data_IF_452831303236
#
_entry.id   IF_452831303236
#
_cell.length_a   1.000
_cell.length_b   1.000
_cell.length_c   1.000
_cell.angle_alpha   90.00
_cell.angle_beta   90.00
_cell.angle_gamma   90.00
#
_symmetry.space_group_name_H-M   'P 1'
#
loop_
_entity.id
_entity.type
_entity.pdbx_description
1 polymer ?
#
# COMPACT_ATOMS: atom_id res chain seq x y z
N UNK A 1 -5.52 27.89 -15.32
CA UNK A 1 -5.34 27.98 -13.76
C UNK A 1 -3.52 27.69 -14.08
N UNK A 2 -2.79 28.19 -13.23
CA UNK A 2 -1.35 28.14 -13.10
C UNK A 2 -1.04 26.54 -12.13
N UNK A 3 -0.04 26.14 -13.04
CA UNK A 3 0.05 24.53 -12.83
C UNK A 3 0.68 24.41 -10.93
N UNK A 4 1.25 25.56 -10.43
CA UNK A 4 1.40 25.31 -8.88
C UNK A 4 0.62 25.28 -8.44
N UNK A 5 -0.92 25.76 -8.51
CA UNK A 5 -1.84 26.25 -7.67
C UNK A 5 -2.28 24.49 -7.47
N UNK A 6 -2.53 23.99 -9.15
CA UNK A 6 -3.38 22.44 -9.04
C UNK A 6 -2.77 21.82 -8.32
N UNK A 7 -0.76 21.67 -7.89
CA UNK A 7 -0.54 20.64 -7.33
C UNK A 7 -0.61 20.81 -6.08
N UNK A 8 -0.63 22.30 -5.27
CA UNK A 8 -0.91 22.45 -3.84
C UNK A 8 -2.64 22.46 -3.57
N UNK A 9 -3.32 22.19 -4.06
CA UNK A 9 -4.98 22.22 -4.18
C UNK A 9 -4.34 20.31 -4.11
N UNK A 10 -4.19 19.75 -4.71
CA UNK A 10 -3.79 18.08 -4.96
C UNK A 10 -3.41 17.78 -3.54
N UNK A 11 -2.14 18.14 -3.18
CA UNK A 11 -1.63 17.67 -1.79
C UNK A 11 -2.43 18.16 -0.51
N UNK A 12 -2.91 19.37 -0.37
CA UNK A 12 -4.21 19.51 0.34
C UNK A 12 -5.27 18.68 0.34
N UNK A 13 -5.86 18.39 -0.76
CA UNK A 13 -7.00 17.47 -0.58
C UNK A 13 -6.57 16.11 -0.26
N UNK A 14 -5.41 15.92 -0.72
CA UNK A 14 -4.70 14.15 -0.13
C UNK A 14 -4.82 14.59 1.27
N UNK A 15 -3.73 15.24 1.91
CA UNK A 15 -3.63 14.99 3.08
C UNK A 15 -4.62 15.24 3.75
N UNK A 16 -5.86 15.83 3.46
CA UNK A 16 -7.58 15.78 4.33
C UNK A 16 -8.00 14.77 4.09
N UNK A 17 -7.89 14.15 3.37
CA UNK A 17 -8.82 12.44 3.01
C UNK A 17 -7.96 11.64 3.91
N UNK A 18 -6.56 11.45 4.21
CA UNK A 18 -5.72 10.71 4.52
C UNK A 18 -5.85 11.24 6.20
N UNK A 19 -6.32 12.08 6.35
CA UNK A 19 -6.45 12.62 7.84
C UNK A 19 -8.13 12.34 8.22
N UNK A 20 -8.99 12.11 7.40
CA UNK A 20 -10.42 11.35 7.48
C UNK A 20 -10.16 9.80 7.35
N UNK A 21 -8.90 8.99 7.59
CA UNK A 21 -8.88 8.28 7.67
C UNK A 21 -9.28 7.31 6.53
N UNK A 22 -9.11 7.51 5.30
CA UNK A 22 -10.11 7.16 4.08
C UNK A 22 -8.68 6.09 3.60
N UNK A 23 -8.65 4.60 3.18
CA UNK A 23 -7.71 4.21 2.62
C UNK A 23 -6.72 4.44 1.34
N UNK A 24 -5.19 4.94 1.97
CA UNK A 24 -4.76 5.65 0.85
C UNK A 24 -4.75 5.22 -1.06
N UNK A 25 -4.85 3.55 -0.65
CA UNK A 25 -5.24 3.17 -2.18
C UNK A 25 -6.24 3.97 -3.20
N UNK A 26 -7.17 4.11 -2.76
CA UNK A 26 -8.40 4.53 -3.31
C UNK A 26 -8.19 5.95 -3.11
N UNK A 27 -8.14 6.94 -2.19
CA UNK A 27 -7.52 8.64 -2.41
C UNK A 27 -6.66 8.94 -3.67
N UNK A 28 -5.72 8.05 -3.80
CA UNK A 28 -4.80 8.14 -5.06
C UNK A 28 -5.04 7.76 -6.40
N UNK A 29 -5.84 6.62 -6.23
CA UNK A 29 -7.19 6.45 -8.04
C UNK A 29 -7.92 7.52 -7.73
N UNK A 30 -8.65 7.87 -6.99
CA UNK A 30 -9.99 8.94 -6.97
C UNK A 30 -9.01 10.34 -7.59
N UNK A 31 -8.26 10.67 -6.63
CA UNK A 31 -7.26 11.80 -7.20
C UNK A 31 -6.54 11.65 -8.54
N UNK A 32 -5.94 10.63 -8.80
CA UNK A 32 -4.97 10.80 -10.07
C UNK A 32 -6.38 10.84 -11.13
N UNK A 33 -7.92 9.94 -10.90
CA UNK A 33 -8.71 10.31 -12.16
C UNK A 33 -8.76 11.87 -11.95
N UNK A 34 -9.17 12.29 -11.11
CA UNK A 34 -9.73 13.51 -10.63
C UNK A 34 -9.19 14.77 -11.32
N UNK A 35 -7.68 14.85 -10.96
CA UNK A 35 -6.50 15.75 -11.06
C UNK A 35 -6.24 15.22 -13.31
N UNK A 36 -6.26 14.01 -13.13
CA UNK A 36 -6.18 13.41 -14.69
C UNK A 36 -7.00 14.20 -15.55
N UNK A 37 -8.45 14.03 -15.00
CA UNK A 37 -9.01 14.29 -16.34
C UNK A 37 -9.19 15.94 -16.32
N UNK A 38 -9.13 16.88 -15.28
CA UNK A 38 -8.94 18.56 -15.38
C UNK A 38 -7.81 18.44 -16.59
N UNK A 39 -6.95 17.64 -16.27
CA UNK A 39 -5.17 18.23 -16.93
C UNK A 39 -5.65 17.88 -18.49
N UNK A 40 -6.51 16.83 -18.90
CA UNK A 40 -6.86 16.51 -20.54
C UNK A 40 -8.36 17.14 -20.95
N UNK A 41 -9.13 17.53 -20.29
CA UNK A 41 -10.00 18.10 -20.73
C UNK A 41 -10.04 18.89 -21.48
N UNK A 42 -10.59 18.52 -22.66
CA UNK A 42 -10.71 19.21 -24.05
C UNK A 42 -11.77 19.57 -24.71
N UNK A 43 -12.64 20.44 -24.68
CA UNK A 43 -13.97 20.25 -24.52
C UNK A 43 -14.46 19.75 -26.06
N UNK A 44 -13.75 20.44 -26.49
CA UNK A 44 -13.31 20.44 -28.81
C UNK A 44 -12.97 19.14 -29.09
N UNK A 45 -12.68 18.13 -28.22
CA UNK A 45 -12.28 17.05 -28.67
C UNK A 45 -13.48 15.76 -28.46
N UNK A 46 -13.92 15.84 -26.75
CA UNK A 46 -14.63 15.25 -26.26
C UNK A 46 -15.81 15.31 -26.61
N UNK A 47 -16.33 16.32 -27.05
CA UNK A 47 -18.00 16.58 -27.33
C UNK A 47 -18.12 16.75 -29.57
N UNK A 48 -16.79 16.12 -29.76
CA UNK A 48 -16.83 16.49 -31.79
C UNK A 48 -17.47 15.50 -31.79
N UNK A 49 -17.91 14.11 -31.13
CA UNK A 49 -19.26 13.54 -32.34
C UNK A 49 -20.69 14.22 -31.85
N UNK A 50 -21.27 14.55 -30.58
CA UNK A 50 -22.13 15.18 -30.27
C UNK A 50 -22.38 16.67 -31.44
N UNK A 51 -21.75 17.24 -31.12
CA UNK A 51 -21.65 18.47 -32.02
C UNK A 51 -22.40 18.19 -33.20
N UNK A 52 -20.94 16.77 -34.08
CA UNK A 52 -21.77 16.80 -35.65
C UNK A 52 -23.41 15.69 -35.24
N UNK A 53 -23.84 15.19 -34.21
CA UNK A 53 -24.63 14.63 -34.17
C UNK A 53 -26.27 15.68 -33.93
N UNK A 54 -25.66 16.84 -33.75
CA UNK A 54 -26.73 17.94 -33.48
C UNK A 54 -26.91 18.36 -34.75
N UNK A 55 -26.12 19.12 -35.28
CA UNK A 55 -25.59 19.48 -36.88
C UNK A 55 -26.57 18.64 -38.02
N UNK A 56 -26.00 17.25 -37.78
CA UNK A 56 -27.19 15.77 -38.13
C UNK A 56 -28.85 16.01 -37.92
N UNK A 57 -29.41 16.84 -37.15
CA UNK A 57 -30.56 16.61 -36.46
C UNK A 57 -30.93 15.03 -36.43
N UNK A 58 -30.19 14.54 -35.40
CA UNK A 58 -30.03 13.01 -34.96
C UNK A 58 -31.07 13.17 -33.81
N UNK A 59 -31.69 12.12 -33.40
CA UNK A 59 -33.11 12.27 -32.55
C UNK A 59 -32.09 12.23 -31.18
N UNK A 60 -33.43 12.96 -30.24
CA UNK A 60 -33.16 13.20 -28.74
C UNK A 60 -32.19 11.89 -28.21
N UNK A 61 -32.56 10.56 -28.35
CA UNK A 61 -31.81 9.52 -27.73
C UNK A 61 -30.39 9.53 -27.73
N UNK A 62 -30.02 9.55 -29.36
CA UNK A 62 -28.74 9.50 -29.68
C UNK A 62 -27.56 10.72 -29.23
N UNK A 63 -28.38 11.88 -29.46
CA UNK A 63 -28.18 13.07 -28.46
C UNK A 63 -27.78 12.77 -27.45
N UNK A 64 -28.73 12.42 -26.66
CA UNK A 64 -28.38 12.26 -25.05
C UNK A 64 -27.20 11.29 -25.03
N UNK A 65 -27.29 10.19 -25.73
CA UNK A 65 -26.05 9.06 -25.54
C UNK A 65 -24.59 9.57 -25.77
N UNK A 66 -24.64 10.21 -27.18
CA UNK A 66 -23.60 10.92 -27.49
C UNK A 66 -22.60 11.82 -26.39
N UNK A 67 -23.89 12.64 -26.03
CA UNK A 67 -23.67 13.69 -24.41
C UNK A 67 -23.00 12.48 -23.43
N UNK A 68 -23.29 11.57 -23.19
CA UNK A 68 -22.92 11.00 -21.65
C UNK A 68 -21.43 10.51 -22.37
N UNK A 69 -21.31 9.61 -23.72
CA UNK A 69 -19.74 9.41 -24.17
C UNK A 69 -18.85 10.39 -24.64
N UNK A 70 -19.12 12.03 -24.36
CA UNK A 70 -18.69 12.94 -24.38
C UNK A 70 -17.93 13.53 -23.21
N UNK A 71 -18.25 12.86 -21.75
CA UNK A 71 -17.90 12.73 -20.87
C UNK A 71 -16.64 12.29 -20.22
N UNK A 72 -17.19 10.67 -20.85
CA UNK A 72 -15.91 9.57 -20.29
C UNK A 72 -15.20 9.83 -21.77
N UNK A 73 -15.24 10.43 -22.75
CA UNK A 73 -13.54 10.33 -23.87
C UNK A 73 -13.30 11.47 -23.44
N UNK A 74 -12.23 10.95 -21.91
CA UNK A 74 -11.10 11.98 -21.74
C UNK A 74 -9.79 10.94 -21.99
N UNK A 75 -9.03 11.05 -22.34
CA UNK A 75 -7.62 10.21 -22.97
C UNK A 75 -7.18 9.99 -20.86
N UNK A 76 -7.40 10.60 -20.32
CA UNK A 76 -7.39 10.01 -18.64
C UNK A 76 -7.83 8.63 -18.49
N UNK A 77 -8.94 8.32 -18.88
CA UNK A 77 -9.72 7.05 -18.95
C UNK A 77 -8.61 6.19 -19.65
N UNK A 78 -8.13 6.02 -21.16
CA UNK A 78 -7.58 5.19 -21.49
C UNK A 78 -6.25 5.21 -20.96
N UNK A 79 -5.52 6.26 -20.73
CA UNK A 79 -4.44 6.14 -19.68
C UNK A 79 -4.63 4.75 -18.42
N UNK A 80 -5.28 5.41 -17.67
CA UNK A 80 -5.98 4.92 -16.52
C UNK A 80 -6.01 3.09 -17.00
N UNK A 81 -6.55 2.45 -17.91
CA UNK A 81 -6.91 1.61 -18.45
C UNK A 81 -5.52 0.77 -18.40
N UNK A 82 -4.77 1.74 -19.84
CA UNK A 82 -3.13 1.02 -19.97
C UNK A 82 -2.27 0.93 -19.01
N UNK A 83 -2.34 2.06 -17.98
CA UNK A 83 -1.25 1.83 -16.58
C UNK A 83 -1.39 0.61 -15.73
N UNK A 84 -3.05 0.60 -15.69
CA UNK A 84 -3.44 -0.83 -15.18
C UNK A 84 -3.12 -1.76 -15.74
N UNK A 85 -3.12 -2.13 -17.01
CA UNK A 85 -2.62 -3.26 -17.80
C UNK A 85 -1.23 -3.28 -17.94
N UNK A 86 -0.20 -2.15 -17.98
CA UNK A 86 0.61 -2.41 -17.77
C UNK A 86 1.33 -2.82 -15.86
N UNK A 87 0.74 -2.25 -15.17
CA UNK A 87 0.92 -2.61 -13.87
C UNK A 87 1.06 -4.21 -13.68
N UNK A 88 -0.67 -4.72 -13.82
CA UNK A 88 -1.00 -6.18 -13.93
C UNK A 88 0.42 -7.40 -14.69
N UNK A 89 0.49 -6.86 -16.02
CA UNK A 89 1.81 -7.33 -16.70
C UNK A 89 3.19 -7.06 -16.08
N UNK A 90 3.50 -6.62 -15.17
CA UNK A 90 4.93 -6.63 -14.44
C UNK A 90 4.94 -7.73 -13.42
N UNK A 91 6.11 -8.57 -13.93
CA UNK A 91 6.65 -10.40 -13.53
C UNK A 91 7.17 -10.00 -11.94
N UNK A 92 7.49 -8.46 -11.75
CA UNK A 92 8.32 -8.09 -10.60
C UNK A 92 7.14 -8.14 -9.35
N UNK A 93 6.07 -7.57 -9.44
CA UNK A 93 4.81 -7.43 -9.03
C UNK A 93 3.98 -8.97 -8.66
N UNK A 94 3.79 -9.70 -9.79
CA UNK A 94 3.49 -11.09 -9.60
C UNK A 94 4.37 -11.84 -8.41
N UNK A 95 5.25 -11.24 -7.52
CA UNK A 95 6.08 -11.78 -6.27
C UNK A 95 5.33 -11.28 -5.39
N UNK A 96 4.91 -9.82 -5.17
CA UNK A 96 3.86 -9.62 -3.56
C UNK A 96 2.82 -10.40 -3.36
N UNK A 97 1.43 -11.46 -4.07
CA UNK A 97 0.82 -11.96 -3.68
C UNK A 97 1.48 -13.42 -2.98
N UNK A 98 2.43 -13.90 -4.23
CA UNK A 98 3.06 -14.88 -3.67
C UNK A 98 3.69 -15.13 -1.78
N UNK A 99 4.58 -13.33 -2.00
CA UNK A 99 4.93 -12.97 -0.89
C UNK A 99 3.90 -12.67 0.81
N UNK A 100 3.06 -12.81 0.10
CA UNK A 100 2.02 -12.25 1.13
C UNK A 100 1.09 -13.49 1.59
N UNK A 101 1.41 -14.59 0.36
CA UNK A 101 0.98 -15.91 0.75
C UNK A 101 1.86 -16.88 1.37
N UNK A 102 2.53 -16.82 1.48
CA UNK A 102 3.44 -17.26 2.44
C UNK A 102 3.69 -17.01 3.59
N UNK A 103 3.74 -15.52 3.76
CA UNK A 103 3.24 -14.60 5.02
C UNK A 103 2.16 -14.94 6.16
N UNK A 104 0.87 -15.24 4.81
CA UNK A 104 -0.05 -15.19 5.59
C UNK A 104 -0.11 -17.15 6.04
N UNK A 105 0.33 -17.88 5.56
CA UNK A 105 0.98 -19.49 6.06
C UNK A 105 1.65 -19.59 7.00
N UNK A 106 2.45 -18.94 7.33
CA UNK A 106 3.36 -18.70 8.61
C UNK A 106 2.69 -18.39 9.92
N UNK A 107 1.84 -17.18 9.31
CA UNK A 107 0.58 -17.04 10.30
C UNK A 107 0.02 -17.48 11.22
N UNK A 108 -0.75 -18.49 9.97
CA UNK A 108 -1.89 -19.39 10.12
C UNK A 108 -1.07 -20.51 10.61
N UNK A 109 -0.05 -21.05 10.62
CA UNK A 109 0.49 -21.70 11.06
C UNK A 109 1.14 -21.78 12.84
N UNK A 110 0.56 -20.66 13.16
CA UNK A 110 0.71 -19.75 14.56
C UNK A 110 2.43 -20.43 15.09
N UNK A 111 3.29 -20.30 14.37
CA UNK A 111 4.89 -20.41 14.67
C UNK A 111 5.55 -19.38 15.37
N UNK A 112 4.68 -18.18 15.46
CA UNK A 112 5.21 -16.90 15.82
C UNK A 112 4.88 -17.37 17.39
N UNK A 113 4.01 -17.92 17.46
CA UNK A 113 3.45 -17.71 19.50
C UNK A 113 4.59 -18.53 20.05
N UNK A 114 4.69 -19.57 19.28
CA UNK A 114 6.29 -20.68 19.42
C UNK A 114 7.29 -19.94 19.53
N UNK A 115 7.59 -19.28 18.15
CA UNK A 115 9.05 -18.62 18.52
C UNK A 115 9.55 -17.75 19.36
N UNK A 116 8.63 -16.78 19.49
CA UNK A 116 8.09 -16.10 21.03
C UNK A 116 8.69 -16.94 22.34
N UNK A 117 8.08 -17.67 22.97
CA UNK A 117 8.32 -18.38 23.81
C UNK A 117 9.57 -19.03 23.84
N UNK A 118 10.10 -20.13 22.94
CA UNK A 118 11.59 -20.35 22.82
C UNK A 118 12.15 -19.29 22.94
N UNK A 119 12.55 -17.97 22.25
CA UNK A 119 13.47 -17.35 22.12
C UNK A 119 13.27 -16.35 23.49
N UNK A 120 12.24 -16.23 24.52
CA UNK A 120 12.13 -15.44 25.39
C UNK A 120 12.73 -16.75 26.39
N UNK A 121 12.80 -17.68 26.53
CA UNK A 121 13.40 -19.22 27.40
C UNK A 121 14.88 -18.74 26.89
N UNK A 122 15.72 -18.94 25.66
CA UNK A 122 16.30 -18.42 25.19
C UNK A 122 17.46 -17.28 25.81
N UNK A 123 16.74 -15.85 25.91
CA UNK A 123 17.41 -14.88 26.59
C UNK A 123 16.93 -14.62 27.94
N UNK A 124 16.88 -15.69 28.54
CA UNK A 124 16.28 -16.05 30.28
C UNK A 124 17.41 -15.11 30.55
N UNK A 125 18.61 -15.09 30.57
CA UNK A 125 19.99 -14.15 31.18
C UNK A 125 19.84 -12.36 31.15
N UNK A 126 19.19 -12.82 29.87
CA UNK A 126 18.92 -10.87 29.58
C UNK A 126 18.31 -10.20 30.09
N UNK A 127 18.44 -8.91 31.23
CA UNK A 127 17.38 -7.71 31.87
C UNK A 127 16.37 -7.62 30.35
N UNK A 128 15.31 -7.93 30.40
CA UNK A 128 14.47 -7.30 29.71
C UNK A 128 14.05 -8.67 28.84
N UNK A 129 14.38 -10.09 28.60
CA UNK A 129 14.42 -10.79 28.00
C UNK A 129 13.00 -11.02 27.03
N UNK A 130 11.43 -10.52 27.67
CA UNK A 130 10.32 -10.37 26.80
C UNK A 130 10.58 -9.81 25.73
N UNK A 131 11.21 -8.62 26.13
CA UNK A 131 11.46 -7.30 24.90
C UNK A 131 12.38 -7.68 24.09
N UNK A 132 13.31 -8.16 24.60
CA UNK A 132 14.55 -8.54 23.33
C UNK A 132 13.68 -9.82 22.65
N UNK A 133 13.41 -11.15 23.31
CA UNK A 133 12.58 -11.97 22.64
C UNK A 133 11.45 -11.40 21.45
N UNK A 134 10.53 -10.45 22.18
CA UNK A 134 9.51 -9.76 20.88
C UNK A 134 10.31 -9.14 19.47
N UNK A 135 11.26 -8.38 19.58
CA UNK A 135 12.19 -8.01 19.05
C UNK A 135 12.90 -8.85 18.06
N UNK A 136 13.18 -10.33 18.63
CA UNK A 136 13.67 -10.62 17.83
C UNK A 136 12.52 -11.80 16.76
N UNK A 137 11.75 -12.17 17.72
CA UNK A 137 10.77 -12.53 16.79
C UNK A 137 9.66 -11.74 15.89
N UNK A 138 9.74 -10.35 15.84
CA UNK A 138 9.74 -9.80 14.92
C UNK A 138 10.32 -9.47 13.60
N UNK A 139 11.65 -9.74 14.33
CA UNK A 139 12.59 -9.84 13.03
C UNK A 139 12.86 -10.68 12.45
N UNK A 140 12.33 -12.25 12.53
CA UNK A 140 12.60 -13.19 12.10
C UNK A 140 11.18 -13.22 11.29
N UNK A 141 10.05 -12.43 11.60
CA UNK A 141 8.97 -12.93 11.33
C UNK A 141 8.73 -11.61 10.18
N UNK A 142 9.62 -10.70 10.15
CA UNK A 142 9.43 -9.44 9.43
C UNK A 142 10.22 -10.07 8.13
N UNK A 143 11.17 -10.96 8.02
CA UNK A 143 11.73 -12.03 6.35
C UNK A 143 10.42 -12.24 6.03
N UNK A 144 8.91 -13.06 6.81
CA UNK A 144 8.56 -13.55 6.12
C UNK A 144 7.51 -12.69 5.90
N UNK A 145 6.88 -11.82 6.59
CA UNK A 145 5.66 -10.83 6.30
C UNK A 145 5.92 -9.36 5.33
N UNK A 146 6.92 -8.92 5.72
CA UNK A 146 7.16 -7.53 5.06
C UNK A 146 6.08 -6.35 5.12
N UNK A 147 5.04 -6.58 6.41
CA UNK A 147 3.90 -5.98 6.09
C UNK A 147 3.61 -5.69 7.88
N UNK A 148 4.28 -4.46 8.45
CA UNK A 148 4.13 -3.78 9.75
C UNK A 148 2.94 -3.87 10.54
N UNK A 149 1.89 -3.88 9.62
CA UNK A 149 0.15 -3.91 10.32
C UNK A 149 0.05 -5.31 10.83
N UNK A 150 0.32 -6.16 9.84
CA UNK A 150 -0.21 -7.74 10.51
C UNK A 150 1.15 -8.32 11.61
N UNK A 151 2.84 -7.74 11.75
CA UNK A 151 2.93 -8.21 12.48
C UNK A 151 3.07 -7.37 13.66
N UNK A 152 2.19 -6.23 13.70
CA UNK A 152 2.18 -5.58 14.92
C UNK A 152 1.12 -5.35 15.52
N UNK A 153 0.10 -6.36 14.73
CA UNK A 153 -1.52 -6.64 15.77
C UNK A 153 -1.51 -8.40 16.48
N UNK A 154 -0.51 -8.98 15.38
CA UNK A 154 -0.17 -9.91 16.33
C UNK A 154 0.75 -10.11 17.60
N UNK A 155 1.82 -9.10 17.61
CA UNK A 155 2.31 -9.20 18.93
C UNK A 155 2.01 -8.36 19.68
N UNK A 156 0.86 -7.56 19.36
CA UNK A 156 0.11 -7.15 20.30
C UNK A 156 -1.28 -7.72 20.86
N UNK A 157 -1.43 -9.09 20.30
CA UNK A 157 -2.57 -9.51 20.85
C UNK A 157 -1.60 -10.68 21.76
N UNK A 158 -0.55 -11.12 21.07
CA UNK A 158 0.06 -12.33 21.98
C UNK A 158 1.33 -11.71 22.95
N UNK A 159 2.05 -10.69 22.36
CA UNK A 159 3.31 -10.24 23.20
C UNK A 159 2.56 -9.72 24.72
N UNK A 160 2.07 -8.39 23.97
CA UNK A 160 1.63 -6.98 24.67
C UNK A 160 1.18 -7.99 26.31
N UNK A 161 -0.21 -8.95 26.00
CA UNK A 161 -0.12 -8.99 27.49
C UNK A 161 0.55 -9.71 28.17
N UNK A 162 1.27 -10.80 27.58
CA UNK A 162 2.41 -11.42 28.73
C UNK A 162 3.10 -10.54 29.33
N UNK A 163 3.68 -9.07 28.31
CA UNK A 163 4.86 -8.00 28.74
C UNK A 163 4.23 -7.59 30.29
N UNK A 164 2.85 -7.32 30.52
CA UNK A 164 2.48 -6.82 31.60
C UNK A 164 1.99 -7.12 32.34
N UNK A 165 1.84 -9.06 31.91
CA UNK A 165 1.57 -9.71 33.22
C UNK A 165 3.08 -10.06 34.06
N UNK A 166 4.36 -9.73 33.65
CA UNK A 166 5.50 -9.79 33.85
C UNK A 166 5.90 -8.19 34.35
N UNK A 167 4.86 -7.64 34.66
CA UNK A 167 5.27 -5.92 35.12
C UNK A 167 5.83 -5.27 34.41
N UNK A 168 6.15 -4.84 32.88
CA UNK A 168 6.90 -4.63 32.18
C UNK A 168 5.72 -3.05 32.33
N UNK A 169 6.35 -2.06 31.81
CA UNK A 169 6.04 -0.60 31.88
C UNK A 169 5.40 -0.78 30.43
N UNK A 170 3.87 -0.13 30.30
CA UNK A 170 3.15 -0.17 29.02
C UNK A 170 3.33 0.40 27.79
N UNK A 171 3.88 1.83 28.25
CA UNK A 171 4.69 2.30 26.99
C UNK A 171 5.82 1.66 27.00
N UNK A 172 6.90 0.57 27.05
CA UNK A 172 8.06 0.17 26.72
C UNK A 172 7.18 -0.80 25.96
N UNK A 173 6.21 -1.49 26.97
CA UNK A 173 5.82 -2.61 25.84
C UNK A 173 5.30 -2.35 24.38
N UNK A 174 4.29 -1.25 24.59
CA UNK A 174 3.79 -0.64 23.63
C UNK A 174 4.70 -0.22 22.14
N UNK A 175 5.69 0.32 22.91
CA UNK A 175 7.09 0.92 21.93
C UNK A 175 7.98 -0.03 21.38
N UNK A 176 7.94 -1.25 22.20
CA UNK A 176 8.64 -2.10 21.66
C UNK A 176 8.10 -3.04 20.65
N UNK A 177 6.79 -3.12 20.79
CA UNK A 177 6.16 -4.26 19.55
C UNK A 177 5.87 -3.13 18.39
N UNK A 178 5.56 -1.85 18.49
CA UNK A 178 5.34 -0.84 17.40
C UNK A 178 6.76 -0.83 16.41
N UNK A 179 8.01 -0.89 17.37
CA UNK A 179 9.55 -0.69 16.74
C UNK A 179 9.57 -1.90 16.31
N UNK A 180 9.79 -2.59 16.74
CA UNK A 180 9.70 -4.77 16.23
C UNK A 180 8.92 -4.88 14.84
N UNK A 181 7.85 -4.48 15.12
CA UNK A 181 6.58 -4.39 13.72
C UNK A 181 7.27 -3.55 12.65
N UNK A 182 7.88 -2.61 13.02
CA UNK A 182 8.52 -1.59 11.97
C UNK A 182 9.21 -1.93 11.07
N UNK A 183 10.34 -3.03 11.56
CA UNK A 183 11.37 -3.74 11.19
C UNK A 183 11.03 -4.62 10.36
N UNK A 184 9.95 -4.54 10.17
CA UNK A 184 8.85 -5.32 8.66
C UNK A 184 9.24 -5.00 7.34
N UNK A 185 9.33 -3.70 7.46
CA UNK A 185 9.57 -2.92 5.71
C UNK A 185 11.02 -3.26 5.73
N UNK A 186 12.13 -3.12 6.55
CA UNK A 186 13.29 -2.86 6.58
C UNK A 186 14.34 -4.36 6.48
N UNK A 187 13.79 -5.56 6.85
CA UNK A 187 14.43 -6.56 6.88
C UNK A 187 14.01 -7.31 5.62
N UNK A 188 15.27 -7.51 4.38
CA UNK A 188 15.37 -8.34 3.12
C UNK A 188 14.62 -9.86 3.35
N UNK A 189 13.65 -11.19 2.85
CA UNK A 189 12.90 -10.20 1.81
C UNK A 189 11.47 -9.03 2.36
N UNK A 190 11.51 -7.86 1.71
CA UNK A 190 10.26 -7.26 2.11
C UNK A 190 9.88 -6.40 1.29
N UNK A 191 8.30 -6.89 1.11
CA UNK A 191 7.28 -6.04 -0.01
C UNK A 191 7.95 -4.59 -0.30
N UNK A 192 8.41 -4.26 0.33
CA UNK A 192 8.67 -2.86 0.13
C UNK A 192 10.01 -2.57 -0.73
N UNK A 193 11.32 -3.55 -0.58
CA UNK A 193 12.06 -3.78 -1.44
C UNK A 193 11.63 -4.48 -3.09
N UNK A 194 10.86 -5.13 -2.76
CA UNK A 194 9.74 -5.20 -4.20
C UNK A 194 9.52 -3.89 -4.75
N UNK A 195 8.46 -3.17 -4.17
CA UNK A 195 8.13 -2.35 -5.03
C UNK A 195 9.23 -0.87 -5.59
N UNK A 196 10.39 -1.39 -4.44
CA UNK A 196 11.45 -0.36 -4.88
C UNK A 196 11.64 -0.68 -6.52
N UNK A 197 12.32 -2.34 -6.32
CA UNK A 197 12.73 -2.78 -7.52
C UNK A 197 11.84 -2.41 -8.67
N UNK A 198 10.72 -2.67 -8.78
CA UNK A 198 9.81 -2.11 -9.55
C UNK A 198 10.35 -0.94 -9.96
N UNK A 199 9.79 -0.08 -9.21
CA UNK A 199 9.66 1.46 -9.91
C UNK A 199 11.34 1.90 -10.18
N UNK A 200 12.23 1.61 -9.52
CA UNK A 200 13.96 1.74 -9.88
C UNK A 200 14.22 1.34 -11.01
N UNK A 201 13.57 0.05 -11.27
CA UNK A 201 14.37 -0.95 -12.70
C UNK A 201 15.48 -1.83 -12.01
N UNK A 202 15.74 -1.88 -11.06
CA UNK A 202 16.75 -2.40 -10.87
C UNK A 202 16.57 -4.06 -10.35
N UNK A 203 17.49 -4.89 -10.14
CA UNK A 203 17.14 -6.36 -10.18
C UNK A 203 16.79 -6.64 -8.57
N UNK A 204 15.62 -7.34 -8.17
CA UNK A 204 15.55 -7.54 -6.92
C UNK A 204 16.73 -8.39 -6.09
N UNK A 205 17.19 -9.33 -6.87
CA UNK A 205 18.36 -10.63 -6.43
C UNK A 205 19.46 -9.25 -5.64
N UNK A 206 19.56 -8.55 -6.79
CA UNK A 206 20.78 -7.41 -6.39
C UNK A 206 20.63 -6.69 -4.93
N UNK A 207 19.55 -5.84 -5.01
CA UNK A 207 18.83 -5.71 -3.77
C UNK A 207 18.59 -6.24 -2.52
N UNK A 208 17.91 -7.55 -2.69
CA UNK A 208 18.56 -8.72 -1.76
C UNK A 208 20.11 -8.81 -0.97
N UNK A 209 20.73 -8.70 -1.88
CA UNK A 209 21.94 -9.14 -1.97
C UNK A 209 22.84 -7.96 -0.75
N UNK A 210 22.42 -6.45 -1.73
CA UNK A 210 23.01 -5.09 -0.66
C UNK A 210 21.95 -4.68 0.47
N UNK A 211 21.17 -5.71 1.12
CA UNK A 211 20.10 -4.89 2.21
C UNK A 211 20.51 -6.13 3.54
#
# INVERSE_FOLDING_TARGET
MSDPIVAITMLGIFLFIILLGFPVAFTLMAMGIGFGYYAYFDPDRMWRAYNRAVEADAGQWTQIQLWIDGLFNNRIFDLFINQTFSVMANDVLTAIPLFLFMGYIVERANIVSRLFHTLNIAARHVPGSMAVAALITCTLFATATGIVGAVVTLMGLLAFPAMLKARYDTSLAAGVICAGGTLGILIPPSIMLIVYAAASGVSIVKLYAGA
#
